data_IF_350335725178
#
_entry.id   IF_350335725178
#
_cell.length_a   1.000
_cell.length_b   1.000
_cell.length_c   1.000
_cell.angle_alpha   90.00
_cell.angle_beta   90.00
_cell.angle_gamma   90.00
#
_symmetry.space_group_name_H-M   'P 1'
#
loop_
_entity.id
_entity.type
_entity.pdbx_description
1 polymer ?
#
# COMPACT_ATOMS: atom_id res chain seq x y z
N UNK A 1 7.30 -0.22 10.42
CA UNK A 1 7.95 -1.66 9.26
C UNK A 1 9.53 -1.12 8.85
N UNK A 2 10.54 -1.59 9.09
CA UNK A 2 12.09 -1.33 8.17
C UNK A 2 12.58 -2.60 8.26
N UNK A 3 13.51 -2.89 6.79
CA UNK A 3 14.41 -3.45 6.69
C UNK A 3 13.75 -4.94 6.48
N UNK A 4 12.48 -5.29 5.48
CA UNK A 4 11.69 -6.90 5.00
C UNK A 4 12.32 -7.42 4.52
N UNK A 5 12.63 -8.25 4.20
CA UNK A 5 13.03 -9.19 2.86
C UNK A 5 11.91 -10.48 2.96
N UNK A 6 11.35 -10.81 2.12
CA UNK A 6 10.90 -11.73 2.02
C UNK A 6 10.46 -12.42 0.52
N UNK A 7 10.87 -13.17 0.19
CA UNK A 7 11.66 -14.21 -0.90
C UNK A 7 10.44 -15.33 -1.17
N UNK A 8 9.72 -15.55 -1.99
CA UNK A 8 9.00 -16.73 -2.20
C UNK A 8 9.25 -17.30 -3.09
N UNK A 9 10.03 -17.63 -4.38
CA UNK A 9 10.38 -17.79 -5.38
C UNK A 9 10.55 -19.22 -5.57
N UNK A 10 11.07 -20.14 -4.68
CA UNK A 10 11.29 -21.53 -4.16
C UNK A 10 9.82 -22.51 -3.84
N UNK A 11 8.91 -21.20 -3.36
CA UNK A 11 7.96 -22.12 -2.89
C UNK A 11 6.97 -22.41 -3.73
N UNK A 12 6.46 -23.88 -3.50
CA UNK A 12 5.65 -24.13 -4.72
C UNK A 12 3.99 -23.95 -4.46
N UNK A 13 3.83 -23.60 -3.27
CA UNK A 13 2.31 -22.91 -2.85
C UNK A 13 2.41 -21.22 -2.67
N UNK A 14 1.26 -20.53 -3.46
CA UNK A 14 1.51 -19.44 -2.84
C UNK A 14 1.38 -18.74 -1.56
N UNK A 15 2.16 -17.74 -0.95
CA UNK A 15 2.22 -17.26 -0.01
C UNK A 15 1.45 -15.91 0.09
N UNK A 16 0.83 -15.26 1.25
CA UNK A 16 0.27 -14.16 1.57
C UNK A 16 1.79 -13.21 2.59
N UNK A 17 1.90 -11.81 1.37
CA UNK A 17 2.60 -10.94 1.74
C UNK A 17 2.03 -10.46 3.04
N UNK A 18 2.61 -9.11 3.23
CA UNK A 18 2.00 -8.03 4.55
C UNK A 18 1.04 -7.73 4.18
N UNK A 19 0.00 -7.75 5.25
CA UNK A 19 -1.45 -6.92 5.04
C UNK A 19 -1.37 -5.83 6.35
N UNK A 20 -1.76 -4.80 6.13
CA UNK A 20 -1.86 -4.06 7.22
C UNK A 20 -2.91 -3.23 7.20
N UNK A 21 -3.68 -3.54 8.38
CA UNK A 21 -4.84 -2.96 8.26
C UNK A 21 -5.02 -2.01 9.43
N UNK A 22 -5.28 -0.44 9.55
CA UNK A 22 -5.37 0.43 10.21
C UNK A 22 -6.45 0.35 11.05
N UNK A 23 -6.26 0.65 12.41
CA UNK A 23 -7.37 0.62 13.24
C UNK A 23 -8.43 1.61 13.07
N UNK A 24 -9.28 2.23 13.95
CA UNK A 24 -10.26 3.08 14.25
C UNK A 24 -9.58 3.97 14.81
N UNK A 25 -8.33 3.89 15.36
CA UNK A 25 -7.57 5.13 15.91
C UNK A 25 -6.45 5.69 15.02
N UNK A 26 -6.56 7.22 15.58
CA UNK A 26 -5.38 7.99 14.64
C UNK A 26 -4.06 6.84 14.69
N UNK A 27 -3.50 6.83 13.64
CA UNK A 27 -2.64 6.06 13.10
C UNK A 27 -1.54 6.32 11.87
N UNK A 28 -0.06 5.99 12.40
CA UNK A 28 0.73 6.56 11.57
C UNK A 28 1.46 5.10 10.72
N UNK A 29 1.63 5.05 9.99
CA UNK A 29 2.50 3.66 9.44
C UNK A 29 3.23 4.61 8.11
N UNK A 30 4.15 3.57 8.90
CA UNK A 30 5.71 3.87 8.18
C UNK A 30 6.28 2.12 7.72
N UNK A 31 6.21 2.66 6.43
CA UNK A 31 7.25 1.04 5.59
C UNK A 31 8.18 1.92 4.71
N UNK A 32 9.71 0.74 5.14
CA UNK A 32 10.76 1.76 4.66
C UNK A 32 11.48 0.07 4.40
N UNK A 33 12.51 0.48 3.25
CA UNK A 33 13.28 -0.33 2.53
C UNK A 33 12.66 -2.42 2.72
N UNK A 34 11.37 -1.97 1.82
CA UNK A 34 11.19 -3.18 2.18
C UNK A 34 11.56 -4.07 0.45
N UNK A 35 11.99 -5.48 0.39
CA UNK A 35 11.83 -6.29 -0.53
C UNK A 35 10.93 -7.61 -0.59
N UNK A 36 10.53 -7.87 -1.20
CA UNK A 36 9.76 -8.85 -1.59
C UNK A 36 9.34 -9.69 -2.97
N UNK A 37 9.56 -10.68 -2.99
CA UNK A 37 9.11 -11.68 -4.18
C UNK A 37 8.40 -12.79 -4.33
N UNK A 38 7.08 -12.42 -5.32
CA UNK A 38 5.89 -13.99 -5.27
C UNK A 38 5.45 -13.22 -3.73
N UNK A 39 5.02 -12.00 -3.62
CA UNK A 39 3.86 -11.61 -2.15
C UNK A 39 3.58 -10.50 -2.49
N UNK A 40 2.31 -9.96 -2.17
CA UNK A 40 1.79 -8.83 -2.10
C UNK A 40 1.87 -8.09 -0.90
N UNK A 41 1.97 -6.66 -0.97
CA UNK A 41 1.90 -5.39 -0.18
C UNK A 41 0.51 -4.97 -0.18
N UNK A 42 -0.48 -5.23 1.19
CA UNK A 42 -1.85 -4.72 1.28
C UNK A 42 -1.97 -3.87 2.76
N UNK A 43 -2.93 -2.74 2.26
CA UNK A 43 -2.90 -1.77 2.85
C UNK A 43 -4.33 -1.83 3.00
N UNK A 44 -4.88 -1.84 4.31
CA UNK A 44 -6.56 -1.47 4.23
C UNK A 44 -6.47 -0.73 5.80
N UNK A 45 -7.79 -0.01 5.30
CA UNK A 45 -8.36 1.07 5.98
C UNK A 45 -7.25 2.35 5.73
N UNK A 46 -7.72 3.68 6.13
CA UNK A 46 -6.93 5.07 6.00
C UNK A 46 -6.20 4.91 6.96
N UNK A 47 -4.51 5.20 7.56
CA UNK A 47 -4.48 6.01 8.65
C UNK A 47 -4.05 7.58 8.47
N UNK A 48 -4.00 7.86 9.77
CA UNK A 48 -3.62 9.38 9.94
C UNK A 48 -2.94 9.79 8.39
N UNK A 49 -1.64 9.06 8.65
CA UNK A 49 -0.47 8.88 7.58
C UNK A 49 0.49 8.10 7.47
N UNK A 50 0.33 7.80 6.08
CA UNK A 50 0.70 7.02 5.73
C UNK A 50 2.35 6.95 4.73
N UNK A 51 3.75 6.78 4.97
CA UNK A 51 4.51 6.66 4.35
C UNK A 51 5.34 5.45 3.42
N UNK A 52 5.48 5.70 2.55
CA UNK A 52 6.22 4.24 2.15
C UNK A 52 8.00 4.66 1.65
N UNK A 53 8.69 4.20 1.81
CA UNK A 53 9.87 4.29 1.12
C UNK A 53 11.18 3.47 0.81
N UNK A 54 11.12 3.61 -0.41
CA UNK A 54 12.58 2.23 -0.93
C UNK A 54 11.58 0.90 -0.49
N UNK A 55 10.19 0.68 -1.78
CA UNK A 55 9.63 -0.77 -1.30
C UNK A 55 9.53 -0.86 -2.94
N UNK A 56 10.20 -2.21 -3.00
CA UNK A 56 9.91 -3.28 -4.20
C UNK A 56 9.50 -4.45 -3.71
N UNK A 57 7.89 -4.84 -4.98
CA UNK A 57 7.23 -5.67 -4.24
C UNK A 57 6.97 -6.46 -5.69
N UNK A 58 7.24 -7.69 -5.64
CA UNK A 58 6.99 -8.49 -7.43
C UNK A 58 6.00 -9.56 -6.58
N UNK A 59 4.60 -9.36 -7.09
CA UNK A 59 3.28 -10.53 -7.33
C UNK A 59 3.06 -11.01 -8.45
N UNK A 60 2.68 -12.36 -8.61
CA UNK A 60 2.40 -12.52 -10.14
C UNK A 60 1.03 -12.39 -10.83
N UNK A 61 0.25 -11.69 -11.62
CA UNK A 61 -0.43 -11.10 -12.10
C UNK A 61 -1.54 -12.07 -11.92
N UNK A 62 -1.65 -13.31 -12.33
CA UNK A 62 -2.41 -14.37 -12.13
C UNK A 62 -3.04 -13.93 -10.74
N UNK A 63 -2.02 -13.75 -9.77
CA UNK A 63 -3.04 -14.38 -8.24
C UNK A 63 -3.38 -12.33 -7.39
N UNK A 64 -3.63 -11.16 -8.23
CA UNK A 64 -3.59 -10.00 -7.72
C UNK A 64 -2.44 -8.83 -8.13
N UNK A 65 -2.76 -7.77 -7.55
CA UNK A 65 -2.03 -6.83 -7.39
C UNK A 65 -0.44 -7.46 -6.57
N UNK A 66 0.75 -6.36 -6.82
CA UNK A 66 1.90 -6.59 -6.13
C UNK A 66 2.03 -5.22 -4.67
N UNK A 67 1.06 -4.33 -4.97
CA UNK A 67 0.55 -3.34 -4.29
C UNK A 67 -0.87 -2.93 -4.16
N UNK A 68 -1.40 -2.90 -3.08
CA UNK A 68 -2.87 -2.94 -2.73
C UNK A 68 -3.03 -1.97 -1.52
N UNK A 69 -3.58 -0.80 -1.97
CA UNK A 69 -4.41 0.30 -0.86
C UNK A 69 -5.27 0.26 -1.42
N UNK A 70 -6.59 -0.22 -0.21
CA UNK A 70 -8.00 0.18 0.37
C UNK A 70 -8.69 0.64 1.04
N UNK A 71 -8.67 1.59 0.94
CA UNK A 71 -8.83 2.98 1.77
C UNK A 71 -10.20 2.96 1.90
N UNK A 72 -11.10 1.97 2.07
CA UNK A 72 -12.22 2.33 2.68
C UNK A 72 -12.87 3.06 3.18
N UNK A 73 -13.26 4.14 3.77
CA UNK A 73 -13.91 4.76 4.94
C UNK A 73 -15.37 3.44 5.27
N UNK A 74 -14.51 3.18 6.56
CA UNK A 74 -15.56 2.69 7.19
C UNK A 74 -16.08 4.02 7.85
N UNK A 75 -16.94 4.45 7.83
CA UNK A 75 -18.01 4.85 9.08
C UNK A 75 -17.64 3.88 10.47
N UNK A 76 -17.21 4.59 11.39
CA UNK A 76 -17.43 3.76 12.67
C UNK A 76 -18.70 3.70 13.09
N UNK A 77 -19.19 2.85 13.97
CA UNK A 77 -20.67 2.62 14.29
C UNK A 77 -21.86 3.39 14.14
N UNK A 78 -21.05 4.84 14.69
CA UNK A 78 -21.53 6.35 15.13
C UNK A 78 -21.29 7.33 13.83
N UNK A 79 -20.85 6.80 12.45
CA UNK A 79 -20.47 7.53 11.33
C UNK A 79 -19.87 8.68 10.97
N UNK A 80 -18.84 8.54 12.57
CA UNK A 80 -17.37 9.21 12.15
C UNK A 80 -16.45 9.16 11.71
N UNK A 81 -16.11 9.96 10.65
CA UNK A 81 -15.21 9.98 10.01
C UNK A 81 -13.72 10.07 10.74
N UNK A 82 -12.44 8.61 10.72
CA UNK A 82 -11.40 8.93 11.60
C UNK A 82 -9.93 9.31 10.99
N UNK A 83 -9.54 9.78 9.81
CA UNK A 83 -8.80 10.22 9.67
C UNK A 83 -9.17 11.62 9.65
N UNK A 84 -8.17 12.32 10.52
CA UNK A 84 -8.96 13.67 10.95
C UNK A 84 -8.27 14.50 9.70
N UNK A 85 -8.12 16.21 9.78
CA UNK A 85 -7.68 17.05 9.06
C UNK A 85 -6.42 17.17 9.56
N UNK A 86 -5.44 17.32 8.27
CA UNK A 86 -4.49 17.21 7.91
C UNK A 86 -3.51 15.58 7.45
N UNK A 87 -4.57 14.58 7.01
CA UNK A 87 -3.60 13.70 6.32
C UNK A 87 -2.53 13.49 5.33
N UNK A 88 -1.75 12.86 5.59
CA UNK A 88 -0.69 12.47 4.83
C UNK A 88 -0.49 11.33 4.36
N UNK A 89 -0.18 11.33 2.80
CA UNK A 89 0.58 10.35 1.62
C UNK A 89 1.88 10.75 1.61
N UNK A 90 3.01 9.97 1.54
CA UNK A 90 4.03 9.84 1.01
C UNK A 90 4.62 9.17 0.39
N UNK A 91 4.77 8.53 -0.86
CA UNK A 91 5.39 7.59 -1.42
C UNK A 91 6.97 8.19 -2.12
N UNK A 92 8.15 7.08 -1.79
CA UNK A 92 9.05 7.33 -2.48
C UNK A 92 9.65 6.64 -3.18
N UNK A 93 10.14 6.27 -4.26
CA UNK A 93 10.93 5.19 -4.35
C UNK A 93 9.87 3.65 -4.84
N UNK A 94 8.84 3.68 -4.84
CA UNK A 94 8.05 2.54 -4.64
C UNK A 94 7.76 2.14 -6.06
N UNK A 95 8.43 0.63 -6.17
CA UNK A 95 8.18 -0.19 -7.16
C UNK A 95 6.95 -1.12 -6.61
N UNK A 96 5.94 -1.65 -7.73
CA UNK A 96 5.35 -2.59 -7.22
C UNK A 96 5.23 -3.33 -8.53
N UNK A 97 5.28 -4.81 -9.27
CA UNK A 97 5.78 -5.02 -10.41
C UNK A 97 4.72 -6.38 -10.25
N UNK A 98 4.37 -7.30 -12.07
CA UNK A 98 4.40 -8.42 -11.91
C UNK A 98 5.45 -9.02 -11.81
N UNK A 99 5.50 -10.49 -12.38
CA UNK A 99 6.79 -11.20 -12.96
C UNK A 99 6.81 -11.02 -14.90
N UNK A 100 6.39 -9.76 -15.23
CA UNK A 100 6.71 -9.29 -16.42
C UNK A 100 7.45 -7.79 -16.14
N UNK A 101 7.57 -7.65 -15.02
CA UNK A 101 8.42 -6.40 -14.79
C UNK A 101 7.28 -4.66 -15.02
N UNK A 102 5.79 -5.31 -15.36
CA UNK A 102 4.76 -4.58 -15.64
C UNK A 102 4.29 -4.17 -14.02
N UNK A 103 3.50 -2.50 -13.99
CA UNK A 103 2.99 -1.87 -12.99
C UNK A 103 2.22 -2.90 -12.40
N UNK A 104 1.66 -3.03 -11.09
CA UNK A 104 0.94 -4.44 -10.86
C UNK A 104 0.25 -3.56 -9.42
N UNK A 105 -0.36 -2.59 -9.38
CA UNK A 105 -1.52 -2.37 -8.33
C UNK A 105 -2.56 -1.89 -8.69
N UNK A 106 -2.91 -2.02 -7.48
CA UNK A 106 -4.50 -1.64 -7.11
C UNK A 106 -5.05 -0.82 -6.24
N UNK A 107 -5.22 0.43 -6.38
CA UNK A 107 -5.93 2.05 -5.83
C UNK A 107 -6.95 1.92 -5.48
N UNK A 108 -7.80 1.83 -4.65
CA UNK A 108 -9.22 2.72 -5.05
C UNK A 108 -9.41 3.98 -5.13
N UNK A 109 -8.76 4.77 -4.03
CA UNK A 109 -9.32 5.71 -3.76
C UNK A 109 -7.63 6.82 -3.17
N UNK A 110 -7.37 7.73 -3.59
CA UNK A 110 -6.76 8.45 -2.64
C UNK A 110 -7.32 9.99 -2.17
N UNK A 111 -7.61 9.98 -0.90
CA UNK A 111 -8.41 10.86 -0.39
C UNK A 111 -7.35 11.40 0.92
N UNK A 112 -6.31 11.36 0.78
CA UNK A 112 -4.96 12.33 1.99
C UNK A 112 -5.07 13.74 1.00
N UNK A 113 -5.45 14.49 2.89
CA UNK A 113 -4.93 15.83 2.20
C UNK A 113 -3.60 16.44 1.82
N UNK A 114 -3.07 15.78 2.41
CA UNK A 114 -1.30 16.11 1.27
C UNK A 114 -1.20 14.88 0.62
N UNK A 115 -0.81 14.81 -0.34
CA UNK A 115 -0.18 13.75 -1.33
C UNK A 115 1.42 14.04 -1.77
N UNK A 116 2.28 13.63 -0.89
CA UNK A 116 3.75 13.64 -2.25
C UNK A 116 4.15 12.42 -2.76
N UNK A 117 4.29 12.63 -3.97
CA UNK A 117 4.78 11.29 -4.53
C UNK A 117 6.23 11.52 -5.58
N UNK A 118 7.36 10.70 -5.42
CA UNK A 118 8.19 10.94 -5.98
C UNK A 118 8.94 9.21 -6.28
N UNK A 119 9.61 9.10 -7.77
CA UNK A 119 10.01 8.17 -8.19
C UNK A 119 8.96 7.08 -7.92
N UNK A 120 7.94 6.88 -8.35
CA UNK A 120 7.15 5.63 -8.49
C UNK A 120 6.73 4.76 -9.85
N UNK A 121 6.65 3.89 -9.95
CA UNK A 121 6.60 3.01 -11.22
C UNK A 121 4.87 2.67 -11.65
N UNK A 122 3.93 3.76 -11.15
CA UNK A 122 2.79 3.16 -11.17
C UNK A 122 1.83 5.09 -11.01
N UNK A 123 0.68 5.12 -11.37
CA UNK A 123 -0.04 6.68 -11.37
C UNK A 123 -1.05 6.37 -9.70
N UNK A 124 -1.22 7.29 -9.29
CA UNK A 124 -2.42 7.38 -8.35
C UNK A 124 -3.81 7.99 -9.03
N UNK A 125 -4.95 6.94 -8.64
CA UNK A 125 -6.15 7.80 -9.14
C UNK A 125 -6.31 8.97 -8.83
N UNK A 126 -6.79 9.52 -10.22
CA UNK A 126 -7.11 10.92 -9.80
C UNK A 126 -8.17 10.96 -8.74
N UNK A 127 -8.26 12.54 -7.56
CA UNK A 127 -8.86 12.72 -7.00
C UNK A 127 -10.52 13.08 -7.75
N UNK A 128 -11.65 12.08 -7.73
CA UNK A 128 -12.65 12.94 -7.83
C UNK A 128 -13.22 13.54 -6.60
N UNK A 129 -13.70 14.57 -7.20
CA UNK A 129 -14.63 16.11 -6.37
C UNK A 129 -15.48 15.69 -5.90
#
# INVERSE_FOLDING_TARGET
MNNIQLDNTHLVYKLRGIQISAGNAVSFVALTNIEMKRASLELHNKPQHLFMRNINVMQESSLGPALSMNFDMRKDVRGVFMAKKETLLSLANVHAVNERGQSSVDIDRINHHIVNVEKINFRLPERRE
#
